data_IF_690160267521
#
_entry.id   IF_690160267521
#
_cell.length_a   1.000
_cell.length_b   1.000
_cell.length_c   1.000
_cell.angle_alpha   90.00
_cell.angle_beta   90.00
_cell.angle_gamma   90.00
#
_symmetry.space_group_name_H-M   'P 1'
#
loop_
_entity.id
_entity.type
_entity.pdbx_description
1 polymer ?
#
# COMPACT_ATOMS: atom_id res chain seq x y z
N UNK A 1 13.59 10.24 4.69
CA UNK A 1 11.90 10.92 4.61
C UNK A 1 12.22 11.81 3.09
N UNK A 2 13.40 12.52 3.24
CA UNK A 2 13.61 13.30 1.58
C UNK A 2 14.58 12.16 0.85
N UNK A 3 14.72 11.51 1.23
CA UNK A 3 15.54 10.90 -0.05
C UNK A 3 14.51 10.46 -1.27
N UNK A 4 14.76 10.71 -2.85
CA UNK A 4 14.19 10.11 -3.96
C UNK A 4 13.70 8.99 -3.74
N UNK A 5 14.29 7.81 -3.45
CA UNK A 5 14.12 6.53 -3.56
C UNK A 5 13.70 6.25 -2.14
N UNK A 6 13.23 6.95 -0.96
CA UNK A 6 11.98 6.57 -0.36
C UNK A 6 10.72 6.52 -0.89
N UNK A 7 10.76 7.84 -1.38
CA UNK A 7 9.14 8.15 -2.22
C UNK A 7 8.66 7.12 -3.32
N UNK A 8 9.76 6.99 -3.97
CA UNK A 8 9.60 5.69 -5.34
C UNK A 8 9.12 4.73 -4.59
N UNK A 9 9.67 4.14 -3.37
CA UNK A 9 9.01 2.59 -2.65
C UNK A 9 8.05 2.77 -2.38
N UNK A 10 8.07 4.34 -1.37
CA UNK A 10 6.10 4.36 -1.09
C UNK A 10 5.37 4.71 -2.44
N UNK A 11 5.69 5.13 -3.63
CA UNK A 11 4.21 5.75 -4.13
C UNK A 11 4.33 3.82 -4.84
N UNK A 12 5.19 3.06 -5.21
CA UNK A 12 5.41 1.39 -5.46
C UNK A 12 4.07 0.76 -4.74
N UNK A 13 4.04 0.71 -3.30
CA UNK A 13 3.50 0.01 -2.29
C UNK A 13 2.13 0.98 -2.30
N UNK A 14 2.22 2.37 -2.77
CA UNK A 14 0.86 2.92 -2.26
C UNK A 14 -0.11 2.31 -4.09
N UNK A 15 0.79 2.32 -5.05
CA UNK A 15 -0.13 2.22 -6.29
C UNK A 15 -0.80 0.41 -6.10
N UNK A 16 0.19 -0.31 -5.66
CA UNK A 16 0.38 -1.85 -5.59
C UNK A 16 -1.20 -1.76 -4.41
N UNK A 17 -1.12 -1.09 -3.56
CA UNK A 17 -2.34 -1.41 -2.75
C UNK A 17 -3.41 -0.79 -3.30
N UNK A 18 -3.52 0.41 -3.96
CA UNK A 18 -4.76 0.53 -4.87
C UNK A 18 -4.81 -0.21 -5.83
N UNK A 19 -4.13 -1.09 -6.21
CA UNK A 19 -4.95 -1.94 -7.84
C UNK A 19 -5.47 -3.43 -7.05
N UNK A 20 -4.41 -3.95 -5.87
CA UNK A 20 -5.05 -4.55 -5.08
C UNK A 20 -6.51 -4.43 -4.62
N UNK A 21 -6.51 -3.18 -3.51
CA UNK A 21 -7.94 -2.90 -3.29
C UNK A 21 -9.17 -2.64 -4.58
N UNK A 22 -8.84 -2.54 -5.91
CA UNK A 22 -9.48 -2.23 -6.32
C UNK A 22 -10.03 -3.80 -7.62
N UNK A 23 -9.30 -4.33 -7.21
CA UNK A 23 -9.40 -5.85 -7.77
C UNK A 23 -10.48 -6.25 -7.20
N UNK A 24 -10.04 -6.24 -5.52
CA UNK A 24 -11.02 -6.68 -4.87
C UNK A 24 -12.69 -6.29 -4.82
N UNK A 25 -12.84 -5.36 -5.47
CA UNK A 25 -14.40 -4.79 -5.31
C UNK A 25 -14.56 -4.80 -6.93
N UNK A 26 -14.02 -5.01 -7.66
CA UNK A 26 -14.34 -5.50 -9.26
C UNK A 26 -14.77 -7.17 -8.58
N UNK A 27 -15.70 -7.47 -9.15
CA UNK A 27 -16.22 -8.95 -9.46
C UNK A 27 -16.41 -9.63 -10.66
N UNK A 28 -15.60 -10.85 -10.99
CA UNK A 28 -15.73 -11.48 -12.08
C UNK A 28 -17.04 -11.63 -12.32
N UNK A 29 -17.73 -11.46 -13.69
CA UNK A 29 -19.26 -12.00 -14.31
C UNK A 29 -20.10 -11.02 -13.93
N UNK A 30 -19.84 -9.36 -13.29
CA UNK A 30 -20.27 -8.06 -13.38
C UNK A 30 -20.05 -7.67 -14.94
N UNK A 31 -20.91 -6.53 -15.85
CA UNK A 31 -20.42 -5.88 -16.75
C UNK A 31 -19.70 -5.10 -15.97
N UNK A 32 -18.93 -4.28 -16.73
CA UNK A 32 -17.87 -3.28 -16.44
C UNK A 32 -18.82 -1.85 -16.52
N UNK A 33 -19.65 -2.11 -16.95
CA UNK A 33 -20.58 -0.24 -16.41
C UNK A 33 -21.38 -1.09 -15.38
N UNK A 34 -21.45 -1.98 -14.69
CA UNK A 34 -22.68 -2.13 -13.62
C UNK A 34 -21.84 -1.92 -12.44
N UNK A 35 -20.45 -1.75 -12.59
CA UNK A 35 -19.77 -1.48 -11.45
C UNK A 35 -19.91 0.23 -10.70
N UNK A 36 -20.44 0.11 -9.51
CA UNK A 36 -19.84 1.44 -8.54
C UNK A 36 -18.87 2.09 -8.76
N UNK A 37 -18.86 2.59 -9.72
CA UNK A 37 -17.22 3.18 -9.97
C UNK A 37 -16.85 4.32 -8.59
N UNK A 38 -17.71 5.30 -8.54
CA UNK A 38 -17.42 6.11 -7.37
C UNK A 38 -17.49 5.93 -6.14
N UNK A 39 -17.62 4.47 -5.51
CA UNK A 39 -17.98 4.25 -4.32
C UNK A 39 -16.31 3.04 -4.81
N UNK A 40 -16.37 2.42 -5.73
CA UNK A 40 -15.26 1.40 -5.93
C UNK A 40 -13.45 2.05 -6.33
N UNK A 41 -13.68 3.56 -6.94
CA UNK A 41 -12.35 4.25 -6.91
C UNK A 41 -12.36 4.92 -5.74
N UNK A 42 -12.98 5.55 -4.80
CA UNK A 42 -13.16 6.25 -3.50
C UNK A 42 -12.53 5.53 -2.53
N UNK A 43 -12.79 4.31 -2.36
CA UNK A 43 -12.15 3.34 -1.39
C UNK A 43 -10.86 2.69 -1.60
N UNK A 44 -10.50 2.10 -2.79
CA UNK A 44 -9.10 2.08 -3.22
C UNK A 44 -8.24 3.13 -3.46
N UNK A 45 -8.63 4.42 -3.50
CA UNK A 45 -7.70 5.61 -3.50
C UNK A 45 -7.54 5.99 -1.67
N UNK A 46 -8.94 5.41 -0.81
CA UNK A 46 -8.68 5.64 0.83
C UNK A 46 -7.56 4.47 1.12
N UNK A 47 -7.37 3.66 0.30
CA UNK A 47 -6.15 2.07 0.74
C UNK A 47 -4.87 2.29 0.18
N UNK A 48 -5.26 3.40 -0.74
CA UNK A 48 -3.39 3.77 -1.27
C UNK A 48 -3.32 4.89 -0.36
N UNK A 49 -3.88 5.39 -0.02
CA UNK A 49 -3.96 6.79 1.26
C UNK A 49 -2.93 6.40 2.31
N UNK A 50 -3.88 5.14 3.28
CA UNK A 50 -3.18 4.58 4.05
C UNK A 50 -1.58 4.08 4.05
N UNK A 51 -1.59 3.36 2.58
CA UNK A 51 -0.16 2.93 2.63
C UNK A 51 0.89 4.19 2.37
N UNK A 52 0.74 5.72 1.85
CA UNK A 52 1.22 6.03 2.01
C UNK A 52 1.52 6.64 3.59
N UNK A 53 0.48 6.55 4.22
CA UNK A 53 0.64 7.34 5.65
C UNK A 53 1.07 5.99 5.94
N UNK A 54 1.12 5.15 6.45
CA UNK A 54 1.95 3.48 6.98
C UNK A 54 3.36 3.95 6.29
N UNK A 55 3.68 4.31 5.57
CA UNK A 55 5.14 4.67 4.91
C UNK A 55 5.91 5.46 5.40
N UNK A 56 5.26 6.78 5.90
CA UNK A 56 5.57 8.14 6.21
C UNK A 56 5.48 7.44 8.32
N UNK A 57 4.35 6.48 8.54
CA UNK A 57 4.52 6.42 9.79
C UNK A 57 6.03 5.46 10.16
N UNK A 58 6.31 4.50 9.55
CA UNK A 58 7.35 3.51 9.44
C UNK A 58 8.67 4.39 9.17
N UNK A 59 8.66 5.25 8.47
CA UNK A 59 10.26 6.00 8.61
C UNK A 59 10.91 6.36 10.15
N UNK A 60 10.26 6.41 11.41
CA UNK A 60 10.66 6.51 12.50
C UNK A 60 10.82 5.12 13.24
N UNK A 61 10.35 3.95 12.70
CA UNK A 61 10.72 2.76 13.48
C UNK A 61 11.08 1.72 12.13
N UNK A 62 12.32 1.68 12.81
CA UNK A 62 13.40 0.65 12.19
C UNK A 62 15.01 0.93 11.83
N UNK A 63 15.83 0.64 12.52
CA UNK A 63 17.44 0.71 11.86
C UNK A 63 17.57 -0.51 10.82
N UNK A 64 17.95 0.02 9.75
CA UNK A 64 18.46 -1.21 8.66
C UNK A 64 18.95 -2.18 8.82
N UNK A 65 19.71 -2.77 9.77
CA UNK A 65 20.73 -3.70 9.65
C UNK A 65 20.39 -4.32 10.96
N UNK A 66 18.89 -5.00 11.40
CA UNK A 66 18.85 -5.82 12.24
C UNK A 66 17.71 -6.82 11.63
N UNK A 67 17.63 -8.20 11.50
CA UNK A 67 16.46 -8.41 11.44
C UNK A 67 16.09 -9.02 12.66
N UNK A 68 14.63 -8.88 13.15
CA UNK A 68 14.60 -8.43 14.34
C UNK A 68 14.02 -9.96 14.93
N UNK A 69 14.68 -11.10 14.14
CA UNK A 69 14.45 -12.34 14.19
C UNK A 69 15.83 -13.50 14.95
N UNK A 70 16.82 -12.64 14.24
CA UNK A 70 18.41 -13.05 14.79
C UNK A 70 18.67 -12.38 16.07
N UNK A 71 17.77 -12.62 17.49
CA UNK A 71 17.84 -12.61 18.51
C UNK A 71 18.84 -14.29 19.10
N UNK A 72 20.35 -13.98 19.30
CA UNK A 72 21.07 -15.07 20.18
C UNK A 72 20.82 -16.44 19.90
N UNK A 73 21.20 -17.02 19.21
CA UNK A 73 22.39 -18.91 19.56
C UNK A 73 23.58 -18.48 18.79
N UNK A 74 24.52 -18.10 18.75
CA UNK A 74 25.14 -19.03 19.35
C UNK A 74 26.16 -18.04 20.59
#
# INVERSE_FOLDING_TARGET
MTTLAFWQAAAERALKTFAQALLALITIGAALTDIDWPTTLSVSATAALMSVLSSIASTGVGSPASPSLLRGRE
#
